data_IF_243939109883
#
_entry.id   IF_243939109883
#
_cell.length_a   1.000
_cell.length_b   1.000
_cell.length_c   1.000
_cell.angle_alpha   90.00
_cell.angle_beta   90.00
_cell.angle_gamma   90.00
#
_symmetry.space_group_name_H-M   'P 1'
#
loop_
_entity.id
_entity.type
_entity.pdbx_description
1 polymer ?
#
# COMPACT_ATOMS: atom_id res chain seq x y z
N UNK A 1 -12.01 32.19 3.70
CA UNK A 1 -12.66 31.15 2.32
C UNK A 1 -11.53 30.40 1.72
N UNK A 2 -11.59 29.22 1.54
CA UNK A 2 -10.78 28.25 0.59
C UNK A 2 -10.86 28.46 -0.65
N UNK A 3 -9.51 28.79 -1.64
CA UNK A 3 -9.48 28.92 -3.07
C UNK A 3 -10.32 27.52 -3.92
N UNK A 4 -10.80 28.14 -4.88
CA UNK A 4 -11.49 26.77 -5.49
C UNK A 4 -10.37 25.90 -6.00
N UNK A 5 -9.48 26.03 -6.13
CA UNK A 5 -7.77 25.47 -6.42
C UNK A 5 -7.79 24.58 -5.66
N UNK A 6 -8.07 24.71 -4.05
CA UNK A 6 -8.01 23.79 -3.00
C UNK A 6 -9.11 22.78 -2.86
N UNK A 7 -10.09 22.91 -3.63
CA UNK A 7 -11.12 21.66 -3.04
C UNK A 7 -11.07 20.46 -3.29
N UNK A 8 -10.76 19.59 -2.64
CA UNK A 8 -10.70 18.47 -2.89
C UNK A 8 -11.29 17.57 -4.05
N UNK A 9 -12.92 17.91 -4.27
CA UNK A 9 -13.56 17.29 -5.04
C UNK A 9 -13.30 17.77 -6.48
N UNK A 10 -12.29 18.87 -6.75
CA UNK A 10 -11.95 19.16 -8.04
C UNK A 10 -10.84 19.00 -8.20
N UNK A 11 -9.89 17.94 -7.15
CA UNK A 11 -9.02 17.49 -7.82
C UNK A 11 -8.79 15.72 -8.35
N UNK A 12 -9.83 15.67 -8.47
CA UNK A 12 -10.00 14.03 -9.67
C UNK A 12 -9.73 13.23 -8.65
N UNK A 13 -9.99 12.14 -9.03
CA UNK A 13 -10.15 10.52 -8.44
C UNK A 13 -9.09 9.22 -8.50
N UNK A 14 -8.58 8.43 -8.24
CA UNK A 14 -7.99 7.37 -7.51
C UNK A 14 -8.92 6.30 -7.80
N UNK A 15 -8.04 4.95 -8.16
CA UNK A 15 -8.71 4.28 -7.79
C UNK A 15 -7.57 2.29 -7.71
N UNK A 16 -7.74 1.55 -7.08
CA UNK A 16 -6.68 0.47 -7.11
C UNK A 16 -7.34 -0.70 -7.77
N UNK A 17 -6.18 -1.60 -8.60
CA UNK A 17 -6.97 -2.90 -8.94
C UNK A 17 -5.09 -3.44 -9.00
N UNK A 18 -5.78 -4.79 -8.01
CA UNK A 18 -7.18 -5.49 -7.93
C UNK A 18 -7.08 -4.60 -6.47
N UNK A 19 -8.72 -5.08 -6.00
CA UNK A 19 -8.94 -4.27 -5.10
C UNK A 19 -9.30 -6.28 -4.07
N UNK A 20 -9.70 -5.36 -2.73
CA UNK A 20 -9.61 -7.15 -1.76
C UNK A 20 -8.42 -7.39 -0.89
N UNK A 21 -8.31 -8.40 -0.47
CA UNK A 21 -7.24 -9.15 0.11
C UNK A 21 -6.34 -9.35 0.22
N UNK A 22 -4.84 -9.22 0.43
CA UNK A 22 -3.58 -9.98 0.06
C UNK A 22 -2.86 -10.40 1.30
N UNK A 23 -2.42 -11.50 1.00
CA UNK A 23 -1.45 -11.91 1.92
C UNK A 23 0.46 -11.13 2.35
N UNK A 24 -0.12 -11.00 3.93
CA UNK A 24 1.54 -10.34 4.40
C UNK A 24 2.78 -10.69 3.03
N UNK A 25 3.75 -9.76 3.00
CA UNK A 25 4.64 -10.53 2.39
C UNK A 25 4.54 -11.34 1.09
N UNK A 26 3.29 -11.56 0.24
CA UNK A 26 3.26 -11.69 -0.99
C UNK A 26 3.20 -10.99 -1.94
N UNK A 27 3.65 -11.35 -3.14
CA UNK A 27 4.26 -10.63 -4.38
C UNK A 27 2.51 -10.33 -5.21
N UNK A 28 2.88 -8.64 -5.79
CA UNK A 28 1.45 -8.61 -6.69
C UNK A 28 1.60 -7.46 -7.15
N UNK A 29 0.98 -6.94 -8.38
CA UNK A 29 0.89 -6.37 -9.05
C UNK A 29 -0.05 -5.17 -8.49
N UNK A 30 -0.33 -3.69 -8.44
CA UNK A 30 -1.44 -3.01 -8.36
C UNK A 30 -0.92 -2.09 -9.29
N UNK A 31 -2.39 -1.67 -9.95
CA UNK A 31 -2.66 -0.44 -10.87
C UNK A 31 -3.45 0.61 -10.28
N UNK A 32 -2.92 1.84 -10.06
CA UNK A 32 -3.39 2.75 -9.33
C UNK A 32 -3.27 3.42 -10.81
N UNK A 33 -5.36 4.10 -10.63
CA UNK A 33 -5.62 4.83 -11.96
C UNK A 33 -5.76 6.47 -11.28
N UNK A 34 -5.33 7.29 -11.36
CA UNK A 34 -5.45 8.75 -11.16
C UNK A 34 -5.92 9.27 -12.30
N UNK A 35 -7.56 9.62 -12.41
CA UNK A 35 -8.09 10.70 -13.17
C UNK A 35 -7.89 11.96 -13.08
N UNK A 36 -7.66 12.82 -13.71
CA UNK A 36 -7.64 14.09 -13.07
C UNK A 36 -9.01 14.82 -13.11
N UNK A 37 -9.09 16.00 -12.28
CA UNK A 37 -10.39 16.83 -12.32
C UNK A 37 -10.56 17.90 -12.65
N UNK A 38 -11.66 18.73 -12.32
CA UNK A 38 -11.58 20.28 -13.32
C UNK A 38 -10.37 21.04 -14.08
N UNK A 39 -9.71 20.68 -12.93
CA UNK A 39 -8.51 21.95 -13.53
C UNK A 39 -7.48 20.98 -14.03
N UNK A 40 -7.52 19.64 -14.26
CA UNK A 40 -6.36 18.72 -15.11
C UNK A 40 -5.03 18.80 -13.97
N UNK A 41 -4.13 19.08 -14.68
CA UNK A 41 -2.72 19.10 -14.09
C UNK A 41 -1.97 19.78 -14.97
N UNK A 42 -1.33 21.15 -14.48
CA UNK A 42 -0.53 21.89 -15.35
C UNK A 42 0.60 21.63 -15.82
N UNK A 43 1.23 22.57 -16.77
CA UNK A 43 3.16 22.11 -16.67
C UNK A 43 3.49 22.25 -15.17
N UNK A 44 4.47 21.54 -15.09
CA UNK A 44 4.62 21.71 -13.81
C UNK A 44 4.20 21.34 -12.34
N UNK A 45 3.02 21.12 -12.46
CA UNK A 45 2.32 20.14 -11.98
C UNK A 45 2.20 19.34 -11.08
N UNK A 46 2.36 18.30 -10.20
CA UNK A 46 2.74 16.72 -9.78
C UNK A 46 1.70 16.01 -8.85
N UNK A 47 1.49 14.76 -8.86
CA UNK A 47 0.85 14.10 -8.31
C UNK A 47 2.16 13.12 -6.97
N UNK A 48 1.50 13.38 -6.06
CA UNK A 48 2.54 12.46 -4.89
C UNK A 48 1.50 11.13 -4.63
N UNK A 49 1.87 9.98 -4.57
CA UNK A 49 0.99 8.93 -4.10
C UNK A 49 2.01 8.12 -2.50
N UNK A 50 1.45 8.32 -1.31
CA UNK A 50 2.70 8.32 -0.22
C UNK A 50 1.75 6.88 0.60
N UNK A 51 2.45 6.31 0.89
CA UNK A 51 2.53 5.09 2.24
C UNK A 51 2.56 6.01 3.45
N UNK A 52 2.60 5.31 4.71
CA UNK A 52 2.85 5.27 5.85
C UNK A 52 4.26 4.65 6.24
N UNK A 53 5.15 6.04 7.00
CA UNK A 53 6.33 5.90 7.51
C UNK A 53 6.56 3.93 8.07
N UNK A 54 5.59 3.61 8.60
CA UNK A 54 6.07 2.60 9.57
C UNK A 54 5.51 1.13 8.78
N UNK A 55 4.84 1.30 6.89
CA UNK A 55 4.85 0.29 6.27
C UNK A 55 6.16 0.10 5.51
N UNK A 56 6.56 -1.36 5.71
CA UNK A 56 7.55 -2.12 4.87
C UNK A 56 7.00 -2.72 3.73
N UNK A 57 6.06 -1.72 2.87
CA UNK A 57 5.97 -2.02 1.38
C UNK A 57 7.06 -2.03 0.52
N UNK A 58 7.11 -3.18 -0.59
CA UNK A 58 8.31 -2.85 -1.29
C UNK A 58 9.03 -1.91 -2.08
N UNK A 59 9.86 -1.33 -1.95
CA UNK A 59 10.32 0.03 -2.82
C UNK A 59 9.97 0.25 -3.98
N UNK A 60 9.29 0.86 -5.00
CA UNK A 60 9.56 1.04 -6.43
C UNK A 60 10.56 1.40 -6.67
N UNK A 61 11.05 0.76 -7.91
CA UNK A 61 12.40 0.76 -8.82
C UNK A 61 11.89 0.86 -10.06
N UNK A 62 12.41 1.63 -10.85
CA UNK A 62 12.49 1.67 -12.15
C UNK A 62 12.93 1.24 -13.74
N UNK A 63 14.35 0.69 -12.84
CA UNK A 63 15.55 0.42 -13.78
C UNK A 63 15.83 -1.29 -14.21
N UNK A 64 15.02 -2.04 -13.46
CA UNK A 64 15.10 -3.68 -13.37
C UNK A 64 13.93 -3.99 -13.82
N UNK A 65 13.32 -3.99 -14.77
CA UNK A 65 12.48 -4.46 -15.17
C UNK A 65 11.62 -6.44 -14.77
N UNK A 66 12.70 -7.15 -14.76
CA UNK A 66 12.63 -8.29 -13.96
C UNK A 66 12.54 -8.51 -12.48
N UNK A 67 12.97 -7.41 -11.97
CA UNK A 67 13.52 -7.51 -10.43
C UNK A 67 11.83 -7.23 -9.82
N UNK A 68 12.14 -7.76 -8.39
CA UNK A 68 10.87 -7.04 -7.45
C UNK A 68 10.47 -5.47 -7.39
N UNK A 69 9.52 -5.46 -6.97
CA UNK A 69 9.22 -3.85 -7.04
C UNK A 69 8.95 -2.62 -8.24
N UNK A 70 9.33 -3.19 -9.72
CA UNK A 70 9.32 -3.07 -10.54
C UNK A 70 8.06 -2.07 -10.78
N UNK A 71 8.05 -0.23 -11.00
CA UNK A 71 7.39 -0.04 -11.39
C UNK A 71 7.40 1.36 -12.62
N UNK A 72 5.95 1.28 -13.11
CA UNK A 72 6.11 2.12 -14.52
C UNK A 72 4.99 3.10 -14.09
N UNK A 73 5.48 4.35 -14.80
CA UNK A 73 4.00 5.06 -14.75
C UNK A 73 3.94 5.90 -16.06
N UNK A 74 2.78 6.31 -17.00
CA UNK A 74 2.77 6.66 -17.72
C UNK A 74 1.24 7.97 -17.85
N UNK A 75 1.10 8.58 -18.51
CA UNK A 75 0.17 9.65 -18.87
C UNK A 75 -0.79 9.23 -19.79
N UNK A 76 -1.96 8.83 -19.96
CA UNK A 76 -3.02 8.51 -20.88
C UNK A 76 -2.74 9.43 -22.31
N UNK A 77 -2.17 10.39 -22.17
CA UNK A 77 -2.44 11.89 -23.49
C UNK A 77 -1.53 11.86 -23.71
N UNK A 78 0.13 11.10 -23.44
CA UNK A 78 1.41 11.28 -24.07
C UNK A 78 1.95 12.54 -23.46
N UNK A 79 1.39 13.16 -22.52
CA UNK A 79 2.66 13.67 -21.64
C UNK A 79 3.52 13.11 -20.59
N UNK A 80 5.10 13.77 -20.93
CA UNK A 80 6.27 13.61 -20.40
C UNK A 80 6.05 13.66 -18.48
N UNK A 81 6.17 13.11 -18.37
CA UNK A 81 6.27 12.41 -16.63
C UNK A 81 7.73 12.21 -16.16
N UNK A 82 8.22 13.09 -14.87
CA UNK A 82 9.30 12.99 -14.19
C UNK A 82 9.05 12.31 -13.17
N UNK A 83 9.33 10.78 -12.87
CA UNK A 83 8.84 9.95 -11.40
C UNK A 83 10.18 9.29 -10.29
N UNK A 84 10.11 9.90 -9.36
CA UNK A 84 11.36 9.59 -8.30
C UNK A 84 10.09 8.66 -7.51
N UNK A 85 11.20 7.84 -6.31
CA UNK A 85 10.97 7.69 -5.57
C UNK A 85 11.47 7.52 -4.07
N UNK A 86 11.02 8.85 -2.83
CA UNK A 86 12.06 9.16 -1.79
C UNK A 86 10.89 8.68 -0.66
N UNK A 87 11.28 8.44 0.65
CA UNK A 87 11.36 7.83 1.64
C UNK A 87 10.59 8.94 2.73
N UNK A 88 11.30 10.89 2.34
CA UNK A 88 11.04 11.22 3.20
C UNK A 88 10.72 12.60 2.48
N UNK A 89 10.00 12.23 1.42
CA UNK A 89 9.34 13.59 0.84
C UNK A 89 8.13 14.10 0.88
N UNK A 90 7.24 13.77 2.26
CA UNK A 90 6.21 14.43 2.41
C UNK A 90 6.11 14.27 4.15
N UNK A 91 5.07 15.07 4.52
CA UNK A 91 5.38 15.18 6.30
C UNK A 91 4.88 13.51 6.64
N UNK A 92 5.08 13.47 7.94
CA UNK A 92 4.94 12.17 8.58
C UNK A 92 3.37 12.45 9.19
N UNK A 93 2.30 11.63 9.18
CA UNK A 93 3.01 9.65 8.87
C UNK A 93 3.06 9.44 7.46
N UNK A 94 3.33 10.07 6.83
CA UNK A 94 2.52 10.01 5.16
C UNK A 94 3.99 10.18 4.29
N UNK A 95 5.17 9.68 4.82
CA UNK A 95 6.47 10.32 4.42
C UNK A 95 6.81 9.43 3.51
N UNK A 96 6.63 8.14 3.24
CA UNK A 96 7.12 7.35 2.09
C UNK A 96 6.11 8.15 0.35
N UNK A 97 7.13 8.47 -0.43
CA UNK A 97 6.39 9.33 -1.68
C UNK A 97 6.77 8.40 -2.71
N UNK A 98 5.78 8.45 -3.53
CA UNK A 98 6.00 8.14 -5.12
C UNK A 98 5.73 9.18 -5.85
N UNK A 99 6.79 10.14 -5.98
CA UNK A 99 6.52 11.08 -6.71
C UNK A 99 6.42 11.45 -7.92
N UNK A 100 5.42 12.28 -8.63
CA UNK A 100 5.21 11.84 -10.39
C UNK A 100 5.08 13.45 -10.65
N UNK A 101 5.67 14.48 -12.04
CA UNK A 101 5.79 15.50 -11.93
C UNK A 101 5.47 15.95 -13.43
N UNK A 102 4.27 16.60 -13.94
CA UNK A 102 4.47 16.71 -15.12
C UNK A 102 5.86 17.80 -15.67
N UNK A 103 6.44 17.15 -16.80
CA UNK A 103 7.68 18.06 -17.20
C UNK A 103 6.92 18.72 -18.67
N UNK A 104 6.43 18.05 -19.16
CA UNK A 104 6.72 18.22 -20.84
C UNK A 104 4.46 17.51 -21.33
N UNK A 105 4.11 19.22 -21.38
CA UNK A 105 2.68 19.07 -21.59
C UNK A 105 2.04 19.28 -20.48
N UNK A 106 0.35 18.91 -20.19
CA UNK A 106 -0.14 19.04 -19.16
C UNK A 106 -1.73 17.77 -19.43
N UNK A 107 -2.48 17.44 -18.01
CA UNK A 107 -3.76 17.12 -18.41
C UNK A 107 -4.78 18.23 -18.17
N UNK A 108 -5.77 17.58 -19.16
CA UNK A 108 -6.88 17.76 -19.05
C UNK A 108 -7.74 17.38 -17.79
N UNK A 109 -8.88 18.01 -17.68
CA UNK A 109 -10.33 16.90 -17.00
C UNK A 109 -10.29 15.45 -17.97
N UNK A 110 -10.18 14.22 -16.98
CA UNK A 110 -10.48 12.75 -17.34
C UNK A 110 -8.84 12.73 -18.26
N UNK A 111 -8.16 12.95 -18.08
CA UNK A 111 -7.23 12.33 -18.32
C UNK A 111 -6.12 11.59 -17.14
N UNK A 112 -5.63 10.70 -17.33
CA UNK A 112 -5.16 9.65 -16.01
C UNK A 112 -3.69 9.50 -16.54
N UNK A 113 -3.24 9.49 -15.58
CA UNK A 113 -1.91 8.93 -14.73
C UNK A 113 -2.09 7.48 -14.30
N UNK A 114 -1.53 6.66 -14.97
CA UNK A 114 -1.50 5.42 -14.49
C UNK A 114 -0.55 4.62 -13.94
N UNK A 115 -0.46 4.16 -13.02
CA UNK A 115 0.76 3.70 -12.15
C UNK A 115 0.70 2.41 -11.96
N UNK A 116 1.70 1.38 -12.35
CA UNK A 116 1.90 0.24 -12.06
C UNK A 116 2.97 -0.25 -11.38
N UNK A 117 2.65 -0.18 -10.27
CA UNK A 117 3.02 -1.15 -8.84
C UNK A 117 3.91 -2.25 -8.85
N UNK A 118 4.68 -2.90 -9.41
CA UNK A 118 5.67 -4.18 -9.35
C UNK A 118 4.97 -4.78 -10.62
N UNK A 119 4.86 -4.16 -11.84
CA UNK A 119 4.45 -4.09 -13.30
C UNK A 119 4.98 -5.59 -13.75
N UNK A 120 4.38 -6.59 -13.90
CA UNK A 120 5.00 -7.92 -14.29
C UNK A 120 4.89 -8.01 -16.03
N UNK A 121 4.46 -6.96 -16.44
CA UNK A 121 4.49 -7.13 -18.19
C UNK A 121 6.20 -7.70 -18.51
N UNK A 122 7.15 -7.34 -18.11
CA UNK A 122 8.16 -7.95 -18.66
C UNK A 122 8.99 -8.58 -17.26
N UNK A 123 8.22 -9.33 -16.87
CA UNK A 123 8.70 -10.36 -15.71
C UNK A 123 8.61 -10.28 -14.64
N UNK A 124 9.02 -8.77 -14.25
CA UNK A 124 9.18 -8.99 -12.61
C UNK A 124 8.32 -9.66 -11.90
N UNK A 125 8.37 -10.44 -10.49
CA UNK A 125 7.47 -10.91 -9.58
C UNK A 125 5.88 -10.38 -9.00
N UNK A 126 6.19 -8.63 -9.35
CA UNK A 126 5.22 -7.80 -8.28
C UNK A 126 5.85 -6.80 -7.55
N UNK A 127 5.33 -6.46 -7.29
CA UNK A 127 5.22 -5.60 -5.86
C UNK A 127 5.50 -6.38 -4.20
N UNK A 128 6.07 -6.24 -3.19
CA UNK A 128 6.06 -6.86 -2.45
C UNK A 128 4.89 -6.26 -1.35
N UNK A 129 3.91 -6.92 -0.81
CA UNK A 129 3.07 -6.87 -0.03
C UNK A 129 3.71 -6.34 1.27
N UNK A 130 3.63 -5.82 2.43
CA UNK A 130 4.00 -5.11 3.33
C UNK A 130 4.37 -6.39 4.26
N UNK A 131 5.00 -6.69 5.45
CA UNK A 131 4.83 -7.97 5.79
C UNK A 131 3.85 -8.28 7.24
N UNK A 132 3.24 -6.93 7.80
CA UNK A 132 2.26 -7.23 8.52
C UNK A 132 0.58 -6.42 8.23
N UNK A 133 -0.08 -7.47 8.85
CA UNK A 133 -1.61 -6.97 8.94
C UNK A 133 -2.05 -5.93 9.31
N UNK A 134 -3.19 -5.45 8.10
CA UNK A 134 -3.49 -3.76 7.74
C UNK A 134 -4.80 -4.00 7.23
N UNK A 135 -6.21 -3.76 7.94
CA UNK A 135 -7.50 -3.83 7.01
C UNK A 135 -7.41 -2.87 6.00
N UNK A 136 -6.98 -1.48 6.51
CA UNK A 136 -6.79 -0.67 5.38
C UNK A 136 -5.91 -0.03 4.87
N UNK A 137 -5.34 -0.75 4.61
CA UNK A 137 -4.02 0.29 3.70
C UNK A 137 -4.21 1.07 2.31
N UNK A 138 -3.79 2.18 2.73
CA UNK A 138 -4.35 3.05 1.51
C UNK A 138 -3.23 3.99 0.71
N UNK A 139 -3.45 3.77 -0.41
CA UNK A 139 -2.32 4.58 -1.68
C UNK A 139 -3.20 5.79 -1.62
N UNK A 140 -2.45 6.78 -0.81
CA UNK A 140 -2.79 8.03 -0.63
C UNK A 140 -2.77 8.52 -1.74
N UNK A 141 -3.65 9.60 -2.04
CA UNK A 141 -3.01 9.94 -3.24
C UNK A 141 -2.93 11.98 -2.83
N UNK A 142 -1.88 12.56 -3.16
CA UNK A 142 -1.96 13.79 -3.23
C UNK A 142 -2.12 14.86 -4.72
N UNK A 143 -2.59 15.71 -4.61
CA UNK A 143 -2.45 16.62 -6.27
C UNK A 143 -2.10 17.94 -5.62
N UNK A 144 -1.24 18.48 -6.62
CA UNK A 144 -0.93 20.28 -6.90
C UNK A 144 -1.20 20.34 -7.99
N UNK A 145 -2.24 20.32 -8.50
CA UNK A 145 -2.22 20.65 -10.11
C UNK A 145 -2.47 21.97 -10.76
N UNK A 146 -1.44 23.12 -10.21
CA UNK A 146 -1.06 24.15 -10.51
C UNK A 146 0.36 24.39 -9.88
N UNK A 147 0.96 23.44 -9.57
CA UNK A 147 2.45 23.70 -9.43
C UNK A 147 2.57 24.66 -7.87
N UNK A 148 1.74 24.71 -7.32
CA UNK A 148 1.85 25.78 -6.13
C UNK A 148 2.64 25.00 -4.74
N UNK A 149 2.98 23.92 -4.92
CA UNK A 149 3.44 22.96 -3.75
C UNK A 149 2.69 22.95 -2.52
N UNK A 150 1.21 23.40 -2.85
CA UNK A 150 -0.06 23.10 -1.69
C UNK A 150 -0.85 21.97 -2.21
N UNK A 151 0.07 20.56 -1.76
CA UNK A 151 -0.90 18.89 -1.86
C UNK A 151 -2.30 18.72 -1.61
N UNK A 152 -3.26 18.76 -2.32
CA UNK A 152 -4.80 18.25 -1.99
C UNK A 152 -5.26 17.01 -1.71
N UNK A 153 -5.56 16.62 -0.92
CA UNK A 153 -5.66 14.91 -0.79
C UNK A 153 -7.05 14.78 -1.29
N UNK A 154 -7.51 13.51 -2.17
CA UNK A 154 -8.20 13.28 -2.80
C UNK A 154 -9.54 13.12 -1.77
N UNK A 155 -10.52 13.08 -2.06
CA UNK A 155 -11.80 12.73 -1.17
C UNK A 155 -11.97 11.20 -0.81
N UNK A 156 -11.62 10.41 -2.02
CA UNK A 156 -11.72 8.78 -1.41
C UNK A 156 -10.17 8.54 -2.35
N UNK A 157 -9.50 7.63 -1.30
CA UNK A 157 -8.21 7.13 -1.19
C UNK A 157 -8.47 5.57 -1.54
N UNK A 158 -7.74 5.12 -2.52
CA UNK A 158 -7.07 3.62 -3.43
C UNK A 158 -6.85 3.08 -1.88
N UNK A 159 -7.85 1.82 -1.77
CA UNK A 159 -7.36 1.07 -0.63
C UNK A 159 -7.69 -0.64 -0.81
N UNK A 160 -6.82 -1.43 -0.04
CA UNK A 160 -6.82 -2.85 -0.16
C UNK A 160 -6.57 -3.23 1.03
N UNK A 161 -6.74 -4.63 1.63
CA UNK A 161 -6.46 -5.01 3.02
C UNK A 161 -4.94 -5.86 2.98
N UNK A 162 -4.36 -6.16 3.91
CA UNK A 162 -3.76 -6.97 4.22
C UNK A 162 -3.72 -7.95 4.93
N UNK A 163 -3.56 -9.37 5.27
CA UNK A 163 -4.14 -10.33 5.85
C UNK A 163 -3.02 -11.70 5.89
N UNK A 164 -2.94 -11.87 7.40
CA UNK A 164 -2.35 -12.92 7.24
C UNK A 164 -1.82 -14.21 6.70
N UNK A 165 -1.09 -15.03 6.10
CA UNK A 165 -0.62 -16.14 5.69
C UNK A 165 -1.26 -17.31 6.35
N UNK A 166 -1.14 -18.58 5.82
CA UNK A 166 -1.14 -19.38 6.78
C UNK A 166 -0.20 -19.93 8.01
N UNK A 167 -0.83 -20.00 9.10
CA UNK A 167 0.34 -20.13 10.41
C UNK A 167 1.12 -21.30 10.05
N UNK A 168 2.67 -20.46 10.75
CA UNK A 168 4.11 -21.39 10.42
C UNK A 168 4.50 -21.66 11.06
N UNK A 169 4.58 -20.80 12.57
CA UNK A 169 4.47 -21.06 14.46
C UNK A 169 2.88 -21.42 15.24
N UNK A 170 3.14 -21.87 16.16
CA UNK A 170 2.12 -22.02 17.00
C UNK A 170 2.67 -21.67 18.39
N UNK A 171 1.98 -20.83 19.19
CA UNK A 171 2.55 -20.60 20.59
C UNK A 171 1.45 -20.79 21.29
N UNK A 172 1.80 -21.89 22.69
CA UNK A 172 0.69 -22.07 23.87
C UNK A 172 1.12 -20.99 24.62
N UNK A 173 0.19 -20.33 25.29
CA UNK A 173 -0.26 -19.50 26.50
C UNK A 173 -0.57 -20.17 27.64
N UNK A 174 0.18 -20.48 28.67
CA UNK A 174 -0.31 -20.95 29.83
C UNK A 174 -0.37 -19.97 30.77
N UNK A 175 -0.81 -20.15 32.43
CA UNK A 175 -0.49 -19.44 33.12
C UNK A 175 0.84 -20.22 33.60
N UNK A 176 1.50 -19.11 34.15
CA UNK A 176 2.79 -19.34 35.11
C UNK A 176 2.75 -20.47 36.53
N UNK A 177 1.65 -19.98 36.91
CA UNK A 177 1.84 -20.45 38.38
C UNK A 177 0.15 -20.87 38.79
N UNK A 178 -0.43 -22.01 38.98
CA UNK A 178 -1.57 -22.65 39.50
C UNK A 178 -1.30 -23.46 40.59
N UNK A 179 -2.47 -23.80 41.63
CA UNK A 179 -2.75 -24.57 42.25
C UNK A 179 -2.88 -25.63 42.10
N UNK A 180 -2.72 -26.69 43.03
CA UNK A 180 -2.92 -28.42 42.28
C UNK A 180 -4.54 -28.56 42.32
N UNK A 181 -5.21 -28.64 41.38
CA UNK A 181 -6.49 -29.04 41.39
C UNK A 181 -7.11 -28.08 40.72
N UNK A 182 -6.53 -26.92 40.25
CA UNK A 182 -7.64 -25.23 39.62
C UNK A 182 -7.40 -26.44 38.04
N UNK A 183 -8.29 -25.97 37.35
CA UNK A 183 -8.90 -25.55 36.27
C UNK A 183 -7.97 -24.25 36.03
N UNK A 184 -7.65 -24.37 34.37
CA UNK A 184 -6.91 -23.18 33.53
C UNK A 184 -7.08 -23.26 32.01
N UNK A 185 -6.80 -21.72 32.09
CA UNK A 185 -7.09 -21.93 30.27
C UNK A 185 -5.71 -22.03 29.48
N UNK A 186 -6.15 -22.87 28.78
CA UNK A 186 -4.84 -23.16 27.47
C UNK A 186 -5.47 -22.63 26.47
N UNK A 187 -4.43 -21.78 25.75
CA UNK A 187 -4.63 -20.92 24.52
C UNK A 187 -3.66 -20.70 23.83
N UNK A 188 -4.20 -21.34 22.63
CA UNK A 188 -3.02 -22.04 21.07
C UNK A 188 -3.55 -20.33 20.11
N UNK A 189 -2.38 -20.29 19.99
CA UNK A 189 -1.74 -18.71 18.73
C UNK A 189 -1.20 -19.58 17.67
N UNK A 190 -2.22 -19.16 16.36
CA UNK A 190 -1.29 -19.48 15.20
C UNK A 190 -0.52 -18.31 15.19
N UNK A 191 0.36 -18.51 14.34
CA UNK A 191 1.29 -17.17 13.46
C UNK A 191 1.65 -17.18 12.64
N UNK A 192 1.44 -16.49 11.40
CA UNK A 192 2.59 -16.75 10.03
C UNK A 192 3.81 -16.31 10.12
N UNK A 193 4.55 -16.78 9.04
CA UNK A 193 6.12 -16.68 8.89
C UNK A 193 6.66 -15.11 9.35
N UNK A 194 5.46 -14.08 9.54
CA UNK A 194 5.67 -12.69 9.53
C UNK A 194 5.68 -12.56 10.77
N UNK A 195 4.43 -13.79 11.44
CA UNK A 195 4.21 -12.89 13.45
C UNK A 195 3.09 -12.58 13.39
N UNK A 196 2.12 -12.73 12.21
CA UNK A 196 0.97 -12.31 12.39
C UNK A 196 -0.14 -13.41 12.81
N UNK A 197 -0.73 -12.45 13.66
CA UNK A 197 -1.95 -13.83 14.14
C UNK A 197 -2.89 -14.76 12.95
N UNK A 198 -2.70 -15.77 12.89
CA UNK A 198 -3.35 -16.44 11.58
C UNK A 198 -4.25 -17.17 12.27
N UNK A 199 -5.96 -16.89 12.00
CA UNK A 199 -7.06 -18.24 12.14
C UNK A 199 -6.98 -19.60 11.07
N UNK A 200 -6.39 -19.33 9.97
CA UNK A 200 -6.31 -20.14 9.05
C UNK A 200 -5.93 -21.32 9.25
N UNK A 201 -6.24 -21.80 10.01
CA UNK A 201 -5.80 -23.49 11.06
C UNK A 201 -6.83 -24.44 11.37
N UNK A 202 -7.08 -25.48 10.29
CA UNK A 202 -7.37 -26.65 10.01
C UNK A 202 -7.02 -28.03 10.74
N UNK A 203 -5.84 -27.71 11.76
CA UNK A 203 -4.69 -28.45 12.27
C UNK A 203 -5.19 -28.94 13.52
N UNK A 204 -5.50 -30.74 13.79
CA UNK A 204 -5.77 -31.10 15.11
C UNK A 204 -4.75 -31.14 16.15
N UNK A 205 -4.59 -30.82 17.11
CA UNK A 205 -3.31 -30.32 18.33
C UNK A 205 -3.12 -31.62 19.51
N UNK A 206 -2.69 -31.97 19.66
CA UNK A 206 -2.29 -33.39 20.70
C UNK A 206 -1.88 -33.12 21.90
N UNK A 207 -2.16 -32.58 23.20
CA UNK A 207 -1.61 -32.11 24.73
C UNK A 207 -1.24 -33.53 24.89
N UNK A 208 0.23 -33.52 25.74
CA UNK A 208 0.83 -34.85 26.49
C UNK A 208 1.65 -33.57 27.64
N UNK A 209 0.79 -34.52 28.39
CA UNK A 209 1.00 -33.80 29.97
C UNK A 209 2.39 -34.73 30.72
N UNK A 210 3.66 -34.51 30.60
CA UNK A 210 4.27 -35.29 31.60
C UNK A 210 4.18 -35.02 32.97
N UNK A 211 2.75 -36.14 34.07
CA UNK A 211 3.21 -36.03 35.50
C UNK A 211 4.53 -36.83 35.57
N UNK A 212 4.86 -35.79 36.57
CA UNK A 212 6.49 -36.54 37.73
C UNK A 212 6.10 -37.06 38.76
#
# INVERSE_FOLDING_TARGET
MSHSTYLPEKMGSATVSPTGAFEAGSFHEFTITYTAGYFGIDDTGSLKIVHRFASDMGRPQFTEPEAPNYTTVEASNGAILHVEYDMKRNIRPWDKTLYIKVVRGFLREGDRIIVRFGDRRQGSPGMRVQTFCEETFEFRVLVDAIATYNYVELPSQPEIAIVPGPPALFKAVLPTLRRIGEPFRLCMKGEDRWGNPSDLCDRTFTLRANMA
#
